data_IF_744843668714
#
_entry.id   IF_744843668714
#
_cell.length_a   1.000
_cell.length_b   1.000
_cell.length_c   1.000
_cell.angle_alpha   90.00
_cell.angle_beta   90.00
_cell.angle_gamma   90.00
#
_symmetry.space_group_name_H-M   'P 1'
#
loop_
_entity.id
_entity.type
_entity.pdbx_description
1 polymer ?
#
# COMPACT_ATOMS: atom_id res chain seq x y z
N UNK A 1 34.17 20.28 18.28
CA UNK A 1 33.44 18.88 18.40
C UNK A 1 32.05 18.88 17.32
N UNK A 2 33.42 18.84 16.06
CA UNK A 2 32.29 19.34 14.63
C UNK A 2 32.15 17.88 13.83
N UNK A 3 33.04 17.22 14.67
CA UNK A 3 33.76 16.09 13.45
C UNK A 3 32.74 14.75 13.27
N UNK A 4 31.79 14.60 14.21
CA UNK A 4 31.21 13.12 14.19
C UNK A 4 29.92 13.34 13.65
N UNK A 5 29.30 14.90 13.22
CA UNK A 5 28.06 14.86 12.06
C UNK A 5 28.61 14.38 10.69
N UNK A 6 30.04 14.87 10.40
CA UNK A 6 30.50 15.13 9.22
C UNK A 6 30.30 13.66 8.64
N UNK A 7 30.80 12.20 9.09
CA UNK A 7 31.11 11.05 9.25
C UNK A 7 29.54 10.04 7.79
N UNK A 8 28.81 10.84 8.16
CA UNK A 8 27.35 10.17 7.66
C UNK A 8 26.81 11.30 6.32
N UNK A 9 27.19 12.16 5.93
CA UNK A 9 26.68 13.26 5.00
C UNK A 9 26.53 12.56 3.36
N UNK A 10 26.68 11.34 3.33
CA UNK A 10 26.61 10.46 2.15
C UNK A 10 25.03 9.43 2.63
N UNK A 11 25.14 9.43 3.39
CA UNK A 11 23.89 8.32 4.02
C UNK A 11 22.59 9.00 4.48
N UNK A 12 22.23 10.00 4.96
CA UNK A 12 21.28 11.19 4.83
C UNK A 12 21.35 12.48 4.78
N UNK A 13 20.59 12.62 3.62
CA UNK A 13 20.16 14.34 3.68
C UNK A 13 20.08 15.54 4.48
N UNK A 14 20.33 15.88 5.16
CA UNK A 14 19.83 16.75 6.13
C UNK A 14 19.55 18.05 6.36
N UNK A 15 18.76 18.40 6.65
CA UNK A 15 17.81 19.80 6.08
C UNK A 15 17.35 20.95 7.60
N UNK A 16 17.88 22.24 7.58
CA UNK A 16 17.42 22.86 8.87
C UNK A 16 15.94 22.98 8.80
N UNK A 17 14.96 23.15 9.21
CA UNK A 17 13.97 23.78 9.46
C UNK A 17 13.26 24.87 10.43
N UNK A 18 12.84 25.60 9.58
CA UNK A 18 12.94 27.11 10.32
C UNK A 18 11.74 26.90 11.67
N UNK A 19 11.29 25.87 12.31
CA UNK A 19 10.40 26.03 13.52
C UNK A 19 10.18 24.10 13.39
N UNK A 20 10.23 23.86 14.40
CA UNK A 20 9.61 22.96 15.03
C UNK A 20 8.09 22.01 14.36
N UNK A 21 7.16 23.18 13.95
CA UNK A 21 6.30 23.19 13.36
C UNK A 21 5.73 22.82 12.28
N UNK A 22 6.98 23.17 11.57
CA UNK A 22 7.53 23.03 9.95
C UNK A 22 7.91 21.55 9.39
N UNK A 23 8.88 21.17 10.74
CA UNK A 23 9.38 20.06 10.80
C UNK A 23 8.17 18.82 10.89
N UNK A 24 7.39 19.13 11.76
CA UNK A 24 6.71 18.25 12.17
C UNK A 24 4.99 17.61 10.95
N UNK A 25 4.93 19.08 10.00
CA UNK A 25 3.97 19.12 9.10
C UNK A 25 4.54 18.50 8.03
N UNK A 26 6.14 18.46 7.46
CA UNK A 26 6.70 17.47 6.49
C UNK A 26 6.90 15.96 6.99
N UNK A 27 6.63 15.87 8.49
CA UNK A 27 6.93 14.64 8.89
C UNK A 27 5.40 13.96 8.46
N UNK A 28 4.03 14.98 9.37
CA UNK A 28 2.52 15.05 8.78
C UNK A 28 2.47 14.56 7.40
N UNK A 29 3.15 15.25 6.35
CA UNK A 29 2.82 15.19 5.27
C UNK A 29 3.89 13.91 4.24
N UNK A 30 4.57 12.65 5.26
CA UNK A 30 5.43 11.49 4.62
C UNK A 30 6.48 12.04 3.93
N UNK A 31 6.95 13.57 3.88
CA UNK A 31 8.21 14.06 2.90
C UNK A 31 9.68 13.54 3.86
N UNK A 32 9.70 13.26 5.09
CA UNK A 32 10.66 13.02 6.36
C UNK A 32 10.67 11.86 7.37
N UNK A 33 11.51 11.27 7.40
CA UNK A 33 10.95 10.23 8.00
C UNK A 33 11.05 10.27 9.93
N UNK A 34 12.19 11.36 9.98
CA UNK A 34 13.04 11.92 11.35
C UNK A 34 13.23 13.18 11.63
N UNK A 35 13.06 13.91 12.86
CA UNK A 35 13.91 14.99 12.79
C UNK A 35 14.58 15.09 14.12
N UNK A 36 15.93 15.86 14.17
CA UNK A 36 16.27 15.96 15.52
C UNK A 36 15.96 17.07 15.93
N UNK A 37 15.02 17.53 16.88
CA UNK A 37 15.02 18.85 17.79
C UNK A 37 15.76 18.98 18.88
N UNK A 38 17.42 20.08 18.74
CA UNK A 38 18.11 20.28 19.53
C UNK A 38 17.60 21.65 20.25
N UNK A 39 16.07 21.93 20.52
CA UNK A 39 15.66 23.27 20.68
C UNK A 39 15.16 22.97 22.35
N UNK A 40 14.85 21.88 22.98
CA UNK A 40 14.64 20.76 24.11
C UNK A 40 15.64 20.56 24.48
N UNK A 41 15.44 20.80 25.97
CA UNK A 41 16.67 20.14 26.78
C UNK A 41 15.67 18.71 27.81
N UNK A 42 16.01 17.56 27.34
CA UNK A 42 16.98 17.21 26.49
C UNK A 42 16.53 17.25 25.20
N UNK A 43 17.43 16.81 23.76
CA UNK A 43 17.43 17.27 22.99
C UNK A 43 16.59 15.93 22.40
N UNK A 44 15.37 15.88 21.35
CA UNK A 44 14.68 14.70 20.95
C UNK A 44 15.22 14.30 19.20
N UNK A 45 14.59 13.63 19.27
CA UNK A 45 14.45 12.68 17.89
C UNK A 45 12.81 12.55 17.49
N UNK A 46 12.34 13.03 17.14
CA UNK A 46 11.08 13.07 16.23
C UNK A 46 10.76 11.95 14.99
N UNK A 47 10.35 10.59 15.51
CA UNK A 47 10.78 10.04 14.28
C UNK A 47 9.25 9.72 13.71
N UNK A 48 8.78 9.07 12.66
CA UNK A 48 7.65 8.64 12.29
C UNK A 48 7.44 6.89 11.62
N UNK A 49 7.72 5.68 12.52
CA UNK A 49 7.85 4.72 12.47
C UNK A 49 6.68 3.97 11.32
N UNK A 50 5.40 4.63 10.96
CA UNK A 50 4.59 4.67 9.74
C UNK A 50 5.07 5.25 8.58
N UNK A 51 6.06 6.27 8.24
CA UNK A 51 6.64 6.96 7.13
C UNK A 51 7.73 5.82 7.03
N UNK A 52 8.50 5.16 7.63
CA UNK A 52 9.51 4.41 7.23
C UNK A 52 9.99 3.38 8.57
N UNK A 53 9.54 1.85 9.03
CA UNK A 53 9.70 1.73 9.96
C UNK A 53 11.10 1.01 9.98
N UNK A 54 11.75 0.48 8.29
CA UNK A 54 13.28 -0.05 8.73
C UNK A 54 14.32 1.44 9.43
N UNK A 55 14.24 2.47 8.91
CA UNK A 55 14.72 3.78 9.20
C UNK A 55 14.73 3.73 10.59
N UNK A 56 13.41 3.85 10.98
CA UNK A 56 12.70 4.22 12.52
C UNK A 56 14.11 2.99 13.19
N UNK A 57 13.80 1.73 12.85
CA UNK A 57 14.45 0.98 13.83
C UNK A 57 15.95 1.26 13.93
N UNK A 58 16.32 1.36 13.17
CA UNK A 58 17.78 1.91 12.51
C UNK A 58 18.18 2.98 13.37
N UNK A 59 17.05 4.07 13.57
CA UNK A 59 17.34 4.85 14.64
C UNK A 59 16.98 4.85 15.89
N UNK A 60 16.24 4.07 16.58
CA UNK A 60 16.14 3.60 17.82
C UNK A 60 17.41 2.58 18.03
N UNK A 61 18.13 1.80 17.43
CA UNK A 61 18.72 1.09 17.44
C UNK A 61 20.13 1.84 17.68
N UNK A 62 20.58 2.94 17.01
CA UNK A 62 21.80 3.72 17.48
C UNK A 62 21.46 4.63 18.51
N UNK A 63 20.36 4.64 19.23
CA UNK A 63 20.35 5.52 20.19
C UNK A 63 20.46 4.56 21.80
N UNK A 64 20.98 3.37 21.54
CA UNK A 64 21.70 2.41 22.17
C UNK A 64 22.59 3.18 23.50
N UNK A 65 22.61 3.35 24.65
CA UNK A 65 23.41 4.16 25.77
C UNK A 65 24.47 3.92 25.77
N UNK A 66 25.70 4.37 24.69
CA UNK A 66 27.07 3.82 24.75
C UNK A 66 27.18 5.18 25.63
N UNK A 67 28.66 4.82 26.94
CA UNK A 67 29.02 5.91 27.92
C UNK A 67 29.87 6.76 26.97
N UNK A 68 29.13 7.65 26.88
CA UNK A 68 29.78 9.39 26.44
C UNK A 68 29.00 10.30 25.38
N UNK A 69 27.49 9.38 24.72
CA UNK A 69 27.50 9.85 23.89
C UNK A 69 25.32 10.73 24.52
N UNK A 70 25.15 11.94 24.06
CA UNK A 70 23.61 12.25 24.51
C UNK A 70 22.55 11.61 24.15
N UNK A 71 22.29 11.12 25.18
CA UNK A 71 20.45 10.33 24.98
C UNK A 71 19.60 11.08 24.86
N UNK A 72 19.35 10.72 23.41
CA UNK A 72 18.24 11.55 22.56
C UNK A 72 17.02 10.99 23.01
N UNK A 73 15.96 11.72 23.76
CA UNK A 73 14.49 11.59 23.86
C UNK A 73 13.50 11.06 22.44
N UNK A 74 13.28 9.63 22.33
CA UNK A 74 12.66 9.35 20.86
C UNK A 74 11.49 9.65 21.38
N UNK A 75 10.68 10.11 20.06
CA UNK A 75 9.05 10.21 20.13
C UNK A 75 8.76 9.59 18.79
N UNK A 76 7.88 8.98 19.02
CA UNK A 76 7.12 8.59 17.86
C UNK A 76 5.92 9.08 17.33
N UNK A 77 5.60 9.72 16.39
CA UNK A 77 4.78 10.98 16.35
C UNK A 77 3.58 9.86 15.66
N UNK A 78 3.84 8.84 14.99
CA UNK A 78 2.90 7.93 14.00
C UNK A 78 3.28 6.87 14.50
N UNK A 79 3.18 6.09 15.67
CA UNK A 79 3.76 4.92 15.66
C UNK A 79 3.15 3.57 15.33
N UNK A 80 3.77 2.84 14.97
CA UNK A 80 2.83 0.89 14.48
C UNK A 80 2.71 0.35 15.57
N UNK A 81 1.71 -0.17 15.53
CA UNK A 81 1.09 -1.14 16.27
C UNK A 81 1.89 -2.07 16.97
N UNK A 82 2.48 -2.44 18.04
CA UNK A 82 3.34 -3.42 18.74
C UNK A 82 2.82 -5.01 18.25
N UNK A 83 1.69 -5.30 17.81
CA UNK A 83 1.30 -6.34 17.25
C UNK A 83 2.05 -6.52 15.95
N UNK A 84 2.39 -5.14 14.77
CA UNK A 84 2.30 -5.44 13.85
C UNK A 84 3.76 -4.51 13.48
N UNK A 85 5.12 -4.15 14.27
CA UNK A 85 5.87 -3.15 14.30
C UNK A 85 6.57 -3.12 12.80
N UNK A 86 6.55 -4.19 11.78
CA UNK A 86 6.91 -4.00 10.37
C UNK A 86 5.64 -3.51 9.28
N UNK A 87 4.45 -3.12 9.94
CA UNK A 87 3.48 -2.42 8.70
C UNK A 87 3.07 -3.31 7.98
N UNK A 88 2.93 -4.14 8.22
CA UNK A 88 2.81 -5.66 7.20
C UNK A 88 1.04 -6.13 7.02
N UNK A 89 0.35 -5.41 7.98
CA UNK A 89 -0.73 -6.43 8.16
C UNK A 89 -1.84 -5.43 6.61
N UNK A 90 -1.37 -4.16 6.13
CA UNK A 90 -1.92 -3.58 5.33
C UNK A 90 -1.64 -4.51 3.84
N UNK A 91 -0.24 -4.95 4.49
CA UNK A 91 0.45 -5.23 2.66
C UNK A 91 -0.40 -6.64 2.93
N UNK A 92 -0.30 -7.73 3.34
CA UNK A 92 -1.35 -8.84 3.81
C UNK A 92 -2.46 -8.89 3.39
N UNK A 93 -3.35 -7.83 3.65
CA UNK A 93 -4.86 -7.53 3.73
C UNK A 93 -4.66 -7.41 1.77
N UNK A 94 -4.49 -6.66 1.31
CA UNK A 94 -4.01 -6.43 -0.54
C UNK A 94 -3.56 -7.70 -1.12
N UNK A 95 -2.77 -8.49 -0.46
CA UNK A 95 -2.66 -9.76 -1.33
C UNK A 95 -4.32 -10.51 -0.85
N UNK A 96 -4.60 -10.81 -0.12
CA UNK A 96 -5.95 -11.45 0.37
C UNK A 96 -6.62 -11.16 -0.49
N UNK A 97 -7.20 -9.52 -0.76
CA UNK A 97 -8.33 -8.74 -1.75
C UNK A 97 -7.81 -9.45 -3.34
N UNK A 98 -6.35 -9.13 -3.64
CA UNK A 98 -6.02 -9.58 -4.83
C UNK A 98 -6.23 -11.12 -5.48
N UNK A 99 -5.99 -11.84 -4.61
CA UNK A 99 -6.15 -13.14 -4.59
C UNK A 99 -7.85 -13.64 -4.59
N UNK A 100 -8.63 -12.90 -3.58
CA UNK A 100 -10.00 -12.75 -3.66
C UNK A 100 -10.22 -12.95 -5.11
N UNK A 101 -10.09 -11.64 -5.81
CA UNK A 101 -10.65 -10.65 -6.81
C UNK A 101 -10.14 -12.08 -8.12
N UNK A 102 -9.36 -12.30 -8.03
CA UNK A 102 -8.95 -12.81 -9.61
C UNK A 102 -8.87 -14.44 -9.04
N UNK A 103 -9.03 -15.37 -8.37
CA UNK A 103 -9.11 -16.38 -8.02
C UNK A 103 -10.65 -16.87 -8.69
N UNK A 104 -11.47 -16.21 -7.63
CA UNK A 104 -12.96 -16.12 -7.76
C UNK A 104 -13.72 -16.00 -8.89
N UNK A 105 -13.01 -15.12 -9.60
CA UNK A 105 -13.21 -14.82 -11.33
C UNK A 105 -12.79 -16.22 -11.94
N UNK A 106 -11.60 -16.97 -11.96
CA UNK A 106 -11.29 -18.14 -12.81
C UNK A 106 -12.06 -18.83 -12.04
N UNK A 107 -12.53 -19.13 -10.70
CA UNK A 107 -13.96 -20.38 -10.41
C UNK A 107 -14.47 -20.35 -10.83
N UNK A 108 -15.34 -18.81 -11.34
CA UNK A 108 -16.28 -18.26 -11.48
C UNK A 108 -16.74 -19.04 -13.72
N UNK A 109 -15.82 -18.92 -14.20
CA UNK A 109 -15.23 -19.28 -15.42
C UNK A 109 -15.41 -20.54 -15.14
N UNK A 110 -14.45 -21.79 -14.68
CA UNK A 110 -14.94 -22.77 -14.31
C UNK A 110 -16.05 -23.19 -14.09
N UNK A 111 -16.47 -22.77 -13.76
CA UNK A 111 -18.08 -23.73 -13.06
C UNK A 111 -19.20 -22.94 -13.94
N UNK A 112 -19.28 -22.02 -14.48
CA UNK A 112 -20.14 -21.45 -14.90
C UNK A 112 -19.39 -20.55 -16.35
N UNK A 113 -19.79 -21.03 -17.37
CA UNK A 113 -19.40 -20.98 -19.14
C UNK A 113 -20.77 -19.87 -19.49
N UNK A 114 -22.06 -20.11 -19.38
CA UNK A 114 -22.97 -19.19 -20.09
C UNK A 114 -23.71 -18.19 -19.65
N UNK A 115 -22.30 -17.31 -18.89
CA UNK A 115 -23.00 -15.50 -18.53
C UNK A 115 -22.29 -14.86 -19.55
N UNK A 116 -23.13 -14.02 -19.23
CA UNK A 116 -23.89 -12.87 -20.40
C UNK A 116 -22.11 -11.82 -19.75
N UNK A 117 -21.84 -10.78 -20.40
CA UNK A 117 -20.72 -10.14 -20.25
C UNK A 117 -21.62 -8.75 -18.87
N UNK A 118 -22.89 -8.72 -18.80
CA UNK A 118 -23.48 -7.90 -17.97
C UNK A 118 -23.71 -8.77 -16.95
N UNK A 119 -24.21 -9.66 -17.01
CA UNK A 119 -24.19 -10.70 -15.72
C UNK A 119 -22.65 -11.31 -14.88
N UNK A 120 -21.74 -10.88 -15.59
CA UNK A 120 -20.54 -11.11 -15.16
C UNK A 120 -19.60 -9.86 -14.64
N UNK A 121 -20.26 -8.83 -15.18
CA UNK A 121 -19.91 -7.44 -14.69
C UNK A 121 -20.42 -7.39 -12.97
N UNK A 122 -22.08 -7.71 -13.04
CA UNK A 122 -22.36 -8.44 -11.66
C UNK A 122 -22.16 -8.81 -10.53
N UNK A 123 -21.53 -10.00 -11.41
CA UNK A 123 -20.89 -11.15 -10.17
C UNK A 123 -19.59 -10.67 -9.73
N UNK A 124 -18.37 -9.81 -10.54
CA UNK A 124 -17.36 -8.39 -10.25
C UNK A 124 -18.20 -7.74 -9.24
N UNK A 125 -18.86 -7.00 -9.47
CA UNK A 125 -19.54 -5.83 -8.34
C UNK A 125 -20.20 -5.96 -7.37
N UNK A 126 -20.69 -7.43 -7.27
CA UNK A 126 -20.61 -8.17 -6.04
C UNK A 126 -19.55 -8.92 -5.09
N UNK A 127 -18.75 -9.51 -5.94
CA UNK A 127 -17.57 -10.02 -5.04
C UNK A 127 -16.44 -8.80 -4.65
N UNK A 128 -17.34 -7.19 -5.41
CA UNK A 128 -16.42 -6.30 -4.82
C UNK A 128 -16.92 -5.99 -3.44
N UNK A 129 -18.18 -6.01 -3.26
CA UNK A 129 -18.68 -4.50 -2.46
C UNK A 129 -18.29 -5.82 -1.06
N UNK A 130 -19.15 -7.44 -1.30
CA UNK A 130 -18.72 -8.16 -0.03
C UNK A 130 -17.78 -9.13 0.25
N UNK A 131 -16.84 -9.20 -0.75
CA UNK A 131 -15.61 -9.46 -0.71
C UNK A 131 -14.66 -8.50 0.01
N UNK A 132 -14.81 -7.39 -0.11
CA UNK A 132 -13.81 -6.17 0.26
C UNK A 132 -14.60 -5.74 1.75
N UNK A 133 -15.79 -5.68 1.76
CA UNK A 133 -16.23 -5.63 2.84
C UNK A 133 -16.31 -6.40 4.13
N UNK A 134 -16.41 -8.11 3.91
CA UNK A 134 -16.02 -8.89 4.58
C UNK A 134 -14.50 -8.96 5.08
N UNK A 135 -13.30 -8.59 3.86
CA UNK A 135 -12.17 -8.04 4.24
C UNK A 135 -11.79 -6.91 5.11
N UNK A 136 -12.60 -5.74 5.16
CA UNK A 136 -12.70 -4.40 5.58
C UNK A 136 -13.16 -4.98 7.42
N UNK A 137 -13.98 -6.25 7.71
CA UNK A 137 -14.58 -5.89 8.90
C UNK A 137 -13.52 -7.00 9.35
N UNK A 138 -12.99 -7.61 8.74
CA UNK A 138 -12.00 -9.02 9.53
C UNK A 138 -10.81 -7.84 9.64
N UNK A 139 -10.16 -6.97 9.17
CA UNK A 139 -8.91 -6.37 9.42
C UNK A 139 -9.11 -5.06 10.20
N UNK A 140 -10.79 -4.52 10.50
CA UNK A 140 -10.61 -3.32 11.17
C UNK A 140 -11.21 -4.09 12.63
N UNK A 141 -12.27 -4.00 12.85
CA UNK A 141 -13.06 -4.95 13.92
C UNK A 141 -12.66 -5.70 14.52
N UNK A 142 -12.54 -6.83 13.52
CA UNK A 142 -12.11 -8.08 14.08
C UNK A 142 -10.77 -8.15 15.09
N UNK A 143 -9.97 -7.87 13.88
CA UNK A 143 -8.53 -8.10 14.36
C UNK A 143 -7.82 -6.78 15.22
N UNK A 144 -8.53 -5.41 14.66
CA UNK A 144 -8.19 -4.71 15.05
C UNK A 144 -6.85 -3.77 15.03
N UNK A 145 -6.78 -4.49 13.17
CA UNK A 145 -5.28 -4.45 12.73
C UNK A 145 -5.25 -3.19 11.80
N UNK A 146 -6.12 -2.58 11.60
CA UNK A 146 -5.97 -1.03 11.00
C UNK A 146 -6.91 -0.23 11.20
N UNK A 147 -6.88 0.81 12.39
CA UNK A 147 -7.36 2.04 12.81
C UNK A 147 -8.49 3.24 12.13
N UNK A 148 -8.26 2.49 10.51
CA UNK A 148 -9.15 4.11 9.77
C UNK A 148 -10.57 3.56 9.48
N UNK A 149 -11.06 4.02 9.41
CA UNK A 149 -12.52 4.46 9.29
C UNK A 149 -13.15 2.92 8.35
N UNK A 150 -14.14 2.67 9.06
CA UNK A 150 -15.08 0.97 7.97
C UNK A 150 -15.04 1.65 6.62
N UNK A 151 -16.11 2.75 6.24
CA UNK A 151 -16.02 3.04 5.38
C UNK A 151 -15.14 2.98 4.14
N UNK A 152 -14.33 3.65 4.42
CA UNK A 152 -12.96 4.09 3.93
C UNK A 152 -12.27 2.74 3.60
N UNK A 153 -11.60 2.39 4.13
CA UNK A 153 -11.35 0.64 3.99
C UNK A 153 -12.28 -0.43 3.55
N UNK A 154 -13.45 0.05 3.89
CA UNK A 154 -14.04 -0.80 2.88
C UNK A 154 -14.29 -0.84 1.01
N UNK A 155 -14.00 0.74 1.11
CA UNK A 155 -14.27 1.28 -0.18
C UNK A 155 -12.81 1.04 -0.89
N UNK A 156 -11.84 1.27 -0.19
CA UNK A 156 -10.35 0.65 -0.94
C UNK A 156 -10.42 -0.65 -0.97
N UNK A 157 -10.42 -1.58 0.13
CA UNK A 157 -10.08 -3.11 -0.18
C UNK A 157 -11.21 -3.12 -1.30
N UNK A 158 -12.80 -3.06 -1.10
CA UNK A 158 -13.48 -3.25 -2.63
C UNK A 158 -12.90 -3.07 -4.31
N UNK A 159 -11.79 -1.76 -4.47
CA UNK A 159 -11.10 -0.96 -5.12
C UNK A 159 -10.78 -2.42 -5.35
N UNK A 160 -9.62 -2.63 -5.41
CA UNK A 160 -8.52 -3.43 -5.33
C UNK A 160 -8.85 -4.81 -5.52
N UNK A 161 -10.31 -5.48 -5.11
CA UNK A 161 -10.84 -6.53 -5.64
C UNK A 161 -11.15 -6.65 -7.03
N UNK A 162 -11.73 -5.70 -6.92
CA UNK A 162 -12.18 -4.88 -8.71
C UNK A 162 -11.42 -4.93 -9.44
N UNK A 163 -10.53 -4.34 -9.05
CA UNK A 163 -8.96 -4.08 -10.26
C UNK A 163 -8.62 -5.59 -10.48
N UNK A 164 -8.01 -6.43 -9.43
CA UNK A 164 -7.74 -7.89 -9.52
C UNK A 164 -8.74 -8.59 -10.67
N UNK A 165 -9.78 -8.46 -10.04
CA UNK A 165 -11.18 -9.28 -10.57
C UNK A 165 -11.06 -8.97 -11.93
N UNK A 166 -11.18 -7.73 -12.77
CA UNK A 166 -11.73 -6.84 -14.07
C UNK A 166 -10.30 -7.62 -14.60
N UNK A 167 -9.34 -7.05 -13.88
CA UNK A 167 -7.45 -7.18 -15.22
C UNK A 167 -8.31 -8.70 -15.71
N UNK A 168 -8.10 -9.87 -14.48
CA UNK A 168 -8.31 -11.24 -14.90
C UNK A 168 -9.41 -11.73 -16.10
N UNK A 169 -10.39 -11.23 -15.51
CA UNK A 169 -11.65 -11.29 -16.29
C UNK A 169 -11.49 -10.42 -18.21
N UNK A 170 -10.24 -9.60 -17.52
CA UNK A 170 -9.70 -9.00 -19.10
C UNK A 170 -9.10 -10.52 -19.75
N UNK A 171 -7.53 -10.59 -19.23
CA UNK A 171 -6.83 -11.75 -19.34
C UNK A 171 -7.85 -12.94 -19.77
N UNK A 172 -8.58 -13.25 -19.28
CA UNK A 172 -9.32 -14.72 -19.83
C UNK A 172 -10.22 -14.26 -21.04
N UNK A 173 -10.62 -12.88 -21.47
CA UNK A 173 -11.42 -13.23 -22.81
C UNK A 173 -9.79 -13.06 -23.86
N UNK A 174 -8.70 -12.30 -23.34
CA UNK A 174 -7.54 -12.17 -24.54
C UNK A 174 -6.65 -13.58 -24.64
N UNK A 175 -6.56 -14.35 -23.58
CA UNK A 175 -5.84 -15.41 -23.38
C UNK A 175 -6.35 -16.67 -23.30
N UNK A 176 -7.65 -16.75 -22.22
CA UNK A 176 -8.02 -17.79 -21.95
C UNK A 176 -7.57 -18.21 -21.04
N UNK A 177 -6.90 -19.94 -21.01
CA UNK A 177 -6.46 -20.29 -20.04
C UNK A 177 -5.23 -20.17 -19.31
N UNK A 178 -4.58 -19.24 -20.16
CA UNK A 178 -2.95 -18.77 -19.95
C UNK A 178 -3.11 -17.27 -19.08
N UNK A 179 -4.10 -16.84 -18.53
CA UNK A 179 -4.38 -15.50 -18.30
C UNK A 179 -4.03 -15.35 -16.80
N UNK A 180 -3.96 -16.63 -16.24
CA UNK A 180 -3.38 -16.32 -14.69
C UNK A 180 -1.79 -16.34 -14.41
N UNK A 181 -0.97 -16.44 -15.87
CA UNK A 181 0.17 -16.14 -16.09
C UNK A 181 0.75 -14.80 -15.83
N UNK A 182 -0.41 -13.60 -16.61
CA UNK A 182 -0.26 -12.10 -16.95
C UNK A 182 -0.94 -11.78 -15.64
N UNK A 183 -1.63 -12.13 -14.72
CA UNK A 183 -2.44 -11.91 -13.68
C UNK A 183 -1.52 -11.90 -12.19
N UNK A 184 -1.28 -13.38 -12.35
CA UNK A 184 0.02 -13.64 -11.16
C UNK A 184 1.43 -12.73 -11.89
N UNK A 185 1.78 -12.60 -12.78
CA UNK A 185 2.37 -11.96 -12.77
C UNK A 185 2.67 -10.27 -12.18
N UNK A 186 1.72 -9.65 -12.75
CA UNK A 186 1.21 -7.95 -12.52
C UNK A 186 0.63 -8.54 -10.78
N UNK A 187 -0.14 -9.29 -10.27
CA UNK A 187 -0.65 -8.69 -8.75
C UNK A 187 0.18 -9.44 -7.96
N UNK A 188 0.84 -10.45 -7.93
CA UNK A 188 2.15 -11.31 -6.93
C UNK A 188 2.84 -11.10 -7.35
N UNK A 189 3.73 -11.16 -8.34
CA UNK A 189 5.53 -10.51 -8.67
C UNK A 189 5.63 -9.30 -8.55
N UNK A 190 4.91 -8.26 -9.70
CA UNK A 190 4.99 -7.24 -9.36
C UNK A 190 4.35 -6.47 -8.08
N UNK A 191 3.17 -6.72 -8.02
CA UNK A 191 2.17 -6.02 -6.68
C UNK A 191 3.00 -6.62 -5.28
N UNK A 192 3.60 -7.59 -4.83
CA UNK A 192 4.40 -7.86 -4.16
C UNK A 192 5.30 -6.85 -3.54
N UNK A 193 6.30 -6.94 -4.55
CA UNK A 193 7.60 -5.64 -4.79
C UNK A 193 6.98 -4.36 -4.67
N UNK A 194 6.20 -3.97 -5.58
CA UNK A 194 5.27 -2.49 -5.51
C UNK A 194 4.76 -2.30 -3.60
N UNK A 195 4.57 -2.93 -2.83
CA UNK A 195 3.49 -2.67 -2.33
C UNK A 195 4.40 -2.41 -0.74
N UNK A 196 5.99 -2.01 -0.75
CA UNK A 196 6.98 -1.95 0.09
C UNK A 196 7.00 -2.88 1.39
N UNK A 197 6.16 -4.41 1.22
CA UNK A 197 6.04 -5.06 2.02
C UNK A 197 6.68 -6.03 2.62
N UNK A 198 7.84 -6.77 1.62
CA UNK A 198 9.19 -7.44 2.04
C UNK A 198 10.33 -6.42 2.38
N UNK A 199 10.62 -5.20 1.37
CA UNK A 199 11.18 -4.19 1.49
C UNK A 199 10.75 -2.76 1.45
N UNK A 200 11.51 -1.77 2.09
CA UNK A 200 11.73 -0.48 1.75
C UNK A 200 11.29 -0.14 0.50
N UNK A 201 10.44 0.78 -0.01
CA UNK A 201 10.07 1.24 -1.44
C UNK A 201 11.56 1.87 -1.98
N UNK A 202 12.34 2.44 -0.99
CA UNK A 202 13.64 3.34 -1.04
C UNK A 202 14.83 2.49 -1.14
N UNK A 203 14.73 1.18 -1.10
CA UNK A 203 16.22 0.32 -1.24
C UNK A 203 15.59 -0.56 -2.41
N UNK A 204 14.86 -0.56 -3.30
CA UNK A 204 14.76 -1.05 -4.91
C UNK A 204 15.29 -0.12 -5.90
N UNK A 205 15.73 -1.79 -6.76
CA UNK A 205 17.13 -0.67 -7.93
C UNK A 205 15.84 0.02 -8.38
N UNK A 206 16.07 1.16 -9.10
CA UNK A 206 15.22 2.22 -10.18
C UNK A 206 15.47 1.19 -11.41
N UNK A 207 14.45 0.49 -11.86
CA UNK A 207 12.77 0.61 -12.23
C UNK A 207 11.71 0.29 -11.58
N UNK A 208 12.28 -0.43 -10.53
CA UNK A 208 10.60 -0.95 -9.42
C UNK A 208 10.37 -0.18 -8.73
N UNK A 209 11.26 1.07 -7.88
CA UNK A 209 10.24 2.23 -7.72
C UNK A 209 9.81 2.41 -8.50
N UNK A 210 9.82 3.19 -9.69
CA UNK A 210 8.78 3.98 -10.40
C UNK A 210 7.24 2.90 -10.77
N UNK A 211 7.24 1.65 -10.81
CA UNK A 211 6.28 0.86 -10.54
C UNK A 211 5.74 0.72 -9.75
N UNK A 212 6.57 0.94 -8.43
CA UNK A 212 5.70 0.75 -7.18
C UNK A 212 4.40 1.85 -7.01
N UNK A 213 4.86 3.04 -7.59
CA UNK A 213 3.76 3.87 -7.64
C UNK A 213 2.84 3.57 -8.99
N UNK A 214 2.79 3.29 -9.44
CA UNK A 214 1.91 2.87 -10.82
C UNK A 214 1.37 1.91 -11.05
N UNK A 215 1.76 0.36 -10.00
CA UNK A 215 0.91 -0.97 -9.73
C UNK A 215 -0.01 -0.17 -8.73
N UNK A 216 -1.50 -1.24 -9.47
CA UNK A 216 -2.84 -1.12 -8.09
C UNK A 216 -2.68 -1.67 -6.83
N UNK A 217 -1.88 -2.38 -6.54
CA UNK A 217 -1.32 -2.95 -5.32
C UNK A 217 -0.95 -1.90 -4.32
N UNK A 218 0.37 -1.43 -4.74
CA UNK A 218 1.22 -0.60 -3.99
C UNK A 218 0.33 0.68 -3.65
N UNK A 219 -0.57 1.35 -4.83
CA UNK A 219 -1.80 2.24 -4.10
C UNK A 219 -2.60 1.68 -3.51
N UNK A 220 -3.08 1.34 -3.51
CA UNK A 220 -3.97 0.07 -1.98
C UNK A 220 -3.04 0.74 -1.20
N UNK A 221 -2.47 -0.34 -0.76
CA UNK A 221 -1.27 -0.75 0.49
C UNK A 221 -0.97 1.13 1.08
N UNK A 222 -0.65 2.12 0.24
CA UNK A 222 -0.45 3.39 0.04
C UNK A 222 -1.75 4.01 0.79
N UNK A 223 -2.59 4.07 -0.20
CA UNK A 223 -4.32 4.88 0.64
C UNK A 223 -4.10 4.36 1.63
N UNK A 224 -4.69 2.52 1.92
CA UNK A 224 -4.97 2.35 3.36
C UNK A 224 -4.29 2.51 4.44
N UNK A 225 -2.61 3.16 4.24
CA UNK A 225 -1.45 3.09 5.28
C UNK A 225 -1.76 4.19 5.55
N UNK A 226 -2.22 5.21 4.70
CA UNK A 226 -2.12 7.01 4.88
C UNK A 226 -3.84 7.00 5.60
N UNK A 227 -4.67 6.24 5.14
CA UNK A 227 -5.84 6.14 6.09
C UNK A 227 -5.68 6.06 7.41
N UNK A 228 -5.01 5.01 7.81
CA UNK A 228 -4.33 4.13 9.24
C UNK A 228 -3.52 5.14 9.51
N UNK A 229 -2.86 5.22 9.69
CA UNK A 229 -1.28 6.89 9.94
C UNK A 229 -1.67 8.11 9.62
N UNK A 230 -2.15 8.63 9.19
CA UNK A 230 -2.38 10.51 8.13
C UNK A 230 -3.80 10.68 8.14
N UNK A 231 -4.76 10.43 8.54
CA UNK A 231 -6.40 10.54 8.48
C UNK A 231 -6.19 12.51 8.14
N UNK A 232 -5.16 13.06 8.38
CA UNK A 232 -5.65 14.44 8.26
C UNK A 232 -4.58 14.87 6.94
N UNK A 233 -3.51 13.85 6.39
CA UNK A 233 -2.56 14.39 5.40
C UNK A 233 -2.26 12.78 4.42
N UNK A 234 -3.87 12.69 3.89
CA UNK A 234 -3.85 11.41 2.69
C UNK A 234 -3.09 12.09 1.80
N UNK A 235 -2.66 11.05 0.95
CA UNK A 235 -1.61 11.44 -0.32
C UNK A 235 -3.12 11.24 -1.44
N UNK A 236 -3.29 12.32 -2.33
CA UNK A 236 -4.28 12.07 -3.42
C UNK A 236 -3.64 11.04 -4.48
N UNK A 237 -2.31 10.91 -4.83
CA UNK A 237 -1.91 10.26 -5.86
C UNK A 237 -2.39 8.41 -5.86
N UNK A 238 -2.04 7.93 -4.70
CA UNK A 238 -2.26 6.25 -4.67
C UNK A 238 -4.22 6.57 -4.87
N UNK A 239 -4.83 7.14 -4.65
CA UNK A 239 -6.65 7.67 -5.25
C UNK A 239 -6.29 7.43 -6.50
N UNK A 240 -5.87 8.14 -6.76
CA UNK A 240 -5.77 8.49 -8.21
C UNK A 240 -5.43 7.19 -9.34
N UNK A 241 -4.38 6.78 -8.63
CA UNK A 241 -4.07 5.49 -9.64
C UNK A 241 -5.03 4.48 -9.33
N UNK A 242 -5.56 4.22 -8.12
CA UNK A 242 -6.49 2.72 -8.02
C UNK A 242 -7.56 3.56 -8.79
N UNK A 243 -8.06 4.78 -8.94
CA UNK A 243 -9.07 4.80 -9.72
C UNK A 243 -9.04 4.91 -11.70
N UNK A 244 -7.95 5.02 -11.70
CA UNK A 244 -7.33 4.74 -12.77
C UNK A 244 -7.30 3.56 -13.57
N UNK A 245 -6.54 2.38 -12.63
CA UNK A 245 -6.95 0.98 -12.70
C UNK A 245 -7.92 0.84 -12.84
N UNK A 246 -9.00 1.06 -12.25
CA UNK A 246 -10.57 0.29 -11.77
C UNK A 246 -11.42 0.86 -13.23
N UNK A 247 -10.92 1.76 -14.28
CA UNK A 247 -11.62 2.30 -14.83
C UNK A 247 -10.74 1.66 -16.18
N UNK A 248 -9.41 1.53 -16.25
CA UNK A 248 -8.73 1.13 -16.82
C UNK A 248 -8.90 -0.07 -17.31
N UNK A 249 -8.95 -0.93 -16.85
CA UNK A 249 -9.24 -2.87 -16.45
C UNK A 249 -10.84 -2.76 -16.87
N UNK A 250 -12.02 -1.95 -16.23
CA UNK A 250 -13.43 -1.79 -16.55
C UNK A 250 -13.21 -2.05 -18.00
N UNK A 251 -12.67 -0.45 -18.62
CA UNK A 251 -13.01 -0.31 -20.16
C UNK A 251 -12.19 -1.27 -20.76
N UNK A 252 -11.01 -1.92 -20.43
CA UNK A 252 -10.31 -2.97 -21.11
C UNK A 252 -10.76 -4.11 -20.89
N UNK A 253 -12.10 -4.55 -19.97
CA UNK A 253 -12.92 -5.73 -20.51
C UNK A 253 -14.33 -5.48 -21.19
N UNK A 254 -14.33 -4.36 -21.10
CA UNK A 254 -15.73 -3.83 -22.25
C UNK A 254 -15.57 -4.33 -23.54
N UNK A 255 -14.20 -3.29 -23.94
CA UNK A 255 -13.87 -3.13 -24.86
C UNK A 255 -13.43 -4.78 -25.69
N UNK A 256 -12.63 -5.24 -25.05
CA UNK A 256 -12.03 -6.67 -25.56
C UNK A 256 -13.33 -7.62 -25.71
N UNK A 257 -13.93 -7.53 -24.73
CA UNK A 257 -15.46 -8.79 -24.17
C UNK A 257 -16.16 -8.24 -26.47
N UNK A 258 -16.43 -7.01 -26.78
CA UNK A 258 -17.16 -6.52 -27.48
C UNK A 258 -16.63 -6.63 -28.72
N UNK A 259 -15.05 -6.62 -28.53
CA UNK A 259 -14.89 -6.27 -29.83
C UNK A 259 -14.24 -8.44 -30.93
N UNK A 260 -14.12 -8.78 -29.80
CA UNK A 260 -14.01 -10.04 -29.73
C UNK A 260 -15.15 -10.96 -29.91
N UNK A 261 -16.33 -10.12 -29.47
CA UNK A 261 -17.72 -10.83 -29.20
C UNK A 261 -17.67 -11.74 -28.31
N UNK A 262 -16.85 -11.75 -27.37
CA UNK A 262 -16.64 -13.27 -26.28
C UNK A 262 -17.21 -12.72 -24.88
N UNK A 263 -17.77 -13.45 -24.48
CA UNK A 263 -17.89 -13.32 -22.68
C UNK A 263 -16.30 -14.18 -21.67
N UNK A 264 -16.12 -13.50 -20.83
CA UNK A 264 -15.18 -14.08 -20.30
C UNK A 264 -15.51 -15.58 -19.71
N UNK A 265 -16.55 -15.82 -19.53
CA UNK A 265 -16.90 -17.16 -19.38
C UNK A 265 -17.05 -18.20 -19.85
N UNK A 266 -16.49 -17.89 -21.36
CA UNK A 266 -16.42 -18.65 -22.88
C UNK A 266 -14.76 -18.98 -22.72
#
# INVERSE_FOLDING_TARGET
>A
MTTALQIQSREFDVRPYPSRAAAIADVDRQRIVAVVDAGTSPPQLLISSASGSSTARVLTQLDQPTPGRFALQIVDLHPLPPTDPAGLATFYLIIAATILGFVTMFQLRANVKTLTLGRWLAAVAALAVVGGGALAVVAGPVLDALSAPLPELWLLISGQVAIAALFNSTMLVLVHRWAIIPTWAVFILLGNTSSGGAVSASLLPQPFAFLNHALPSGAAVSAIHSATYFPHDQRVLPLVVQGLWLVGTLTALVVSARVLRRSPAE
#
